data_IF_615046325443
#
_entry.id   IF_615046325443
#
_cell.length_a   1.000
_cell.length_b   1.000
_cell.length_c   1.000
_cell.angle_alpha   90.00
_cell.angle_beta   90.00
_cell.angle_gamma   90.00
#
_symmetry.space_group_name_H-M   'P 1'
#
loop_
_entity.id
_entity.type
_entity.pdbx_description
1 polymer ?
#
# COMPACT_ATOMS: atom_id res chain seq x y z
N UNK A 1 -25.76 -24.07 52.69
CA UNK A 1 -26.13 -22.88 52.68
C UNK A 1 -24.63 -22.57 53.46
N UNK A 2 -23.75 -21.90 52.90
CA UNK A 2 -22.26 -20.98 53.49
C UNK A 2 -22.26 -20.12 53.07
N UNK A 3 -22.59 -19.25 54.28
CA UNK A 3 -22.38 -18.16 54.23
C UNK A 3 -20.91 -17.19 53.95
N UNK A 4 -21.23 -16.43 52.90
CA UNK A 4 -19.94 -15.43 52.50
C UNK A 4 -20.45 -14.34 53.16
N UNK A 5 -19.12 -13.45 53.86
CA UNK A 5 -19.36 -12.21 54.58
C UNK A 5 -19.33 -11.03 52.99
N UNK A 6 -19.64 -10.39 53.13
CA UNK A 6 -19.88 -9.06 52.29
C UNK A 6 -18.86 -8.21 52.16
N UNK A 7 -18.52 -7.80 50.90
CA UNK A 7 -17.08 -7.30 50.61
C UNK A 7 -17.95 -5.81 51.13
N UNK A 8 -16.86 -4.69 51.64
CA UNK A 8 -16.99 -3.79 52.24
C UNK A 8 -16.32 -3.01 50.92
N UNK A 9 -16.91 -2.00 50.56
CA UNK A 9 -16.50 -1.05 49.13
C UNK A 9 -15.60 0.11 50.43
N UNK A 10 -14.85 0.67 49.64
CA UNK A 10 -14.17 1.69 49.96
C UNK A 10 -12.78 1.38 50.28
N UNK A 11 -11.55 1.41 49.58
CA UNK A 11 -10.62 2.63 49.83
C UNK A 11 -9.79 2.95 48.54
N UNK A 12 -9.08 4.16 47.92
CA UNK A 12 -8.29 5.40 47.81
C UNK A 12 -7.55 4.81 46.58
N UNK A 13 -8.16 5.54 45.54
CA UNK A 13 -7.08 6.40 44.75
C UNK A 13 -5.93 6.19 45.26
N UNK A 14 -5.07 5.72 43.82
CA UNK A 14 -3.75 5.58 43.62
C UNK A 14 -3.61 6.88 42.10
N UNK A 15 -2.87 7.64 42.28
CA UNK A 15 -2.90 8.71 41.44
C UNK A 15 -1.97 8.17 40.30
N UNK A 16 -2.63 7.80 39.35
CA UNK A 16 -1.90 7.55 37.66
C UNK A 16 -1.27 8.71 37.38
N UNK A 17 -0.24 9.96 38.13
CA UNK A 17 0.26 10.92 37.71
C UNK A 17 1.87 10.13 36.77
N UNK A 18 1.04 9.05 35.46
CA UNK A 18 2.04 8.88 34.26
C UNK A 18 2.65 9.13 33.24
N UNK A 19 2.33 10.77 33.79
CA UNK A 19 2.28 11.65 32.02
C UNK A 19 3.52 12.67 31.91
N UNK A 20 4.54 12.85 32.92
CA UNK A 20 5.46 13.70 33.17
C UNK A 20 6.68 13.30 32.40
N UNK A 21 6.68 12.39 31.89
CA UNK A 21 7.62 11.64 31.43
C UNK A 21 8.61 12.24 29.71
N UNK A 22 7.37 12.72 28.41
CA UNK A 22 7.60 13.64 27.75
C UNK A 22 7.40 15.18 27.69
N UNK A 23 8.85 15.57 28.67
CA UNK A 23 9.28 17.23 28.20
C UNK A 23 9.98 17.16 26.50
N UNK A 24 9.17 17.82 25.88
CA UNK A 24 9.72 17.36 24.87
C UNK A 24 9.64 19.13 24.25
N UNK A 25 11.25 19.21 24.83
CA UNK A 25 11.41 20.34 24.68
C UNK A 25 12.07 20.80 23.01
N UNK A 26 10.97 22.12 22.48
CA UNK A 26 11.60 22.57 21.25
C UNK A 26 12.96 22.94 21.82
N UNK A 27 14.02 22.66 21.11
CA UNK A 27 15.16 23.85 20.84
C UNK A 27 14.80 24.77 20.30
N UNK A 28 14.90 26.34 21.07
CA UNK A 28 14.72 27.52 20.36
C UNK A 28 16.06 27.66 19.19
N UNK A 29 15.20 28.55 18.15
CA UNK A 29 15.90 28.94 17.11
C UNK A 29 16.92 29.94 17.45
N UNK A 30 18.27 29.40 17.77
CA UNK A 30 19.48 30.39 17.84
C UNK A 30 20.03 29.91 15.94
N UNK A 31 19.78 31.13 15.61
CA UNK A 31 20.10 32.04 14.18
C UNK A 31 21.29 31.96 14.69
N UNK A 32 22.37 31.99 13.94
CA UNK A 32 23.85 32.68 13.48
C UNK A 32 24.89 31.43 13.01
N UNK A 33 25.21 31.63 11.20
CA UNK A 33 25.95 32.17 10.52
C UNK A 33 27.00 31.87 10.65
N UNK A 34 27.48 31.27 9.90
CA UNK A 34 29.26 30.63 9.30
C UNK A 34 28.98 29.95 8.43
N UNK A 35 29.02 30.12 6.80
CA UNK A 35 29.94 29.75 5.62
C UNK A 35 30.99 29.16 6.07
N UNK A 36 30.51 27.58 4.92
CA UNK A 36 31.96 26.53 5.42
C UNK A 36 31.92 26.14 3.80
N UNK A 37 31.53 26.18 2.86
CA UNK A 37 31.50 25.62 2.07
C UNK A 37 32.10 26.52 0.48
N UNK A 38 33.23 26.75 0.92
CA UNK A 38 33.99 27.84 -0.23
C UNK A 38 35.15 26.28 -0.83
N UNK A 39 34.65 25.28 -1.73
CA UNK A 39 35.15 24.40 -2.07
C UNK A 39 34.74 23.93 -3.71
N UNK A 40 33.64 25.23 -4.39
CA UNK A 40 33.64 24.97 -6.07
C UNK A 40 34.31 26.27 -6.30
N UNK A 41 35.71 26.26 -6.32
CA UNK A 41 36.45 27.16 -7.12
C UNK A 41 38.13 26.44 -7.70
N UNK A 42 37.76 26.02 -8.55
CA UNK A 42 39.29 25.15 -9.27
C UNK A 42 38.65 25.06 -10.43
N UNK A 43 38.09 25.46 -11.41
CA UNK A 43 38.11 25.47 -13.24
C UNK A 43 39.14 26.61 -13.76
N UNK A 44 40.23 26.19 -13.64
CA UNK A 44 41.43 26.59 -14.74
C UNK A 44 42.23 26.12 -14.91
N UNK A 45 42.72 25.64 -15.69
CA UNK A 45 43.58 25.28 -16.72
C UNK A 45 44.10 23.40 -17.00
N UNK A 46 45.22 23.91 -18.05
CA UNK A 46 44.71 24.32 -19.67
C UNK A 46 44.70 23.09 -20.33
N UNK A 47 44.18 23.56 -21.72
CA UNK A 47 44.10 22.92 -22.73
C UNK A 47 45.50 22.57 -23.32
N UNK A 48 46.02 20.98 -23.87
CA UNK A 48 46.89 20.75 -24.85
C UNK A 48 46.50 19.82 -26.03
N UNK A 49 46.28 20.66 -26.79
CA UNK A 49 46.55 20.12 -28.12
C UNK A 49 47.44 19.47 -28.97
N UNK A 50 46.81 17.96 -29.07
CA UNK A 50 47.50 17.54 -30.01
C UNK A 50 47.25 15.85 -30.18
N UNK A 51 46.87 15.48 -31.22
CA UNK A 51 46.46 14.09 -31.59
C UNK A 51 47.26 12.97 -31.29
N UNK A 52 45.97 11.86 -31.11
CA UNK A 52 46.42 10.21 -32.17
C UNK A 52 45.43 9.46 -31.50
N UNK A 53 45.53 8.84 -32.84
CA UNK A 53 44.32 7.93 -32.67
C UNK A 53 44.97 6.58 -31.88
N UNK A 54 43.62 6.00 -30.81
CA UNK A 54 43.18 4.87 -30.53
C UNK A 54 41.92 4.37 -30.87
N UNK A 55 41.41 3.75 -32.26
CA UNK A 55 40.51 2.66 -31.93
C UNK A 55 40.41 2.19 -31.08
N UNK A 56 38.81 1.18 -30.36
CA UNK A 56 38.07 0.66 -29.93
C UNK A 56 37.02 1.34 -29.32
N UNK A 57 35.57 0.91 -30.29
CA UNK A 57 35.07 -0.50 -30.27
C UNK A 57 34.00 -0.36 -29.46
N UNK A 58 32.69 -0.18 -29.71
CA UNK A 58 31.64 -0.27 -28.84
C UNK A 58 30.88 0.62 -27.34
N UNK A 59 30.74 2.03 -28.35
CA UNK A 59 29.38 2.55 -27.27
C UNK A 59 28.17 2.11 -27.82
N UNK A 60 27.99 0.88 -27.64
CA UNK A 60 26.41 0.09 -27.45
C UNK A 60 26.36 1.02 -26.09
N UNK A 61 25.50 1.69 -26.65
CA UNK A 61 24.71 2.78 -25.22
C UNK A 61 24.26 1.64 -24.26
N UNK A 62 25.01 2.03 -23.04
CA UNK A 62 24.72 0.97 -21.85
C UNK A 62 23.61 1.64 -21.50
N UNK A 63 22.29 1.38 -22.01
CA UNK A 63 21.23 1.88 -21.43
C UNK A 63 21.56 1.21 -19.93
N UNK A 64 21.64 2.29 -18.13
CA UNK A 64 21.72 1.56 -17.07
C UNK A 64 20.96 0.52 -17.05
N UNK A 65 21.61 -0.45 -16.89
CA UNK A 65 20.64 -1.67 -16.43
C UNK A 65 20.39 -1.20 -15.05
N UNK A 66 18.85 -0.44 -15.49
CA UNK A 66 18.42 -0.35 -14.41
C UNK A 66 18.14 -1.61 -13.36
N UNK A 67 18.98 -1.47 -12.04
CA UNK A 67 18.99 -2.32 -10.98
C UNK A 67 17.10 -2.08 -10.38
N UNK A 68 16.19 -2.46 -11.34
CA UNK A 68 14.96 -2.79 -11.13
C UNK A 68 14.63 -3.30 -10.05
N UNK A 69 14.75 -2.65 -8.78
CA UNK A 69 13.95 -3.44 -7.63
C UNK A 69 13.16 -4.02 -7.98
N UNK A 70 12.80 -5.47 -7.63
CA UNK A 70 11.64 -6.13 -8.13
C UNK A 70 10.13 -5.50 -7.50
N UNK A 71 9.01 -4.97 -8.55
CA UNK A 71 7.91 -4.03 -8.45
C UNK A 71 7.52 -4.78 -7.87
N UNK A 72 6.65 -4.79 -6.51
CA UNK A 72 5.84 -4.65 -5.71
C UNK A 72 4.24 -5.08 -6.43
N UNK A 73 3.80 -5.84 -6.21
CA UNK A 73 2.40 -6.01 -7.21
C UNK A 73 1.55 -5.23 -6.63
N UNK A 74 0.91 -4.96 -7.51
CA UNK A 74 -0.40 -3.91 -6.88
C UNK A 74 -1.43 -4.21 -7.82
N UNK A 75 -2.74 -4.13 -7.11
CA UNK A 75 -4.25 -4.20 -7.74
C UNK A 75 -4.99 -3.37 -8.03
N UNK A 76 -5.50 -2.75 -8.95
CA UNK A 76 -5.94 -1.14 -8.57
C UNK A 76 -7.60 -1.72 -9.28
N UNK A 77 -8.50 -1.31 -8.53
CA UNK A 77 -10.22 -0.80 -9.02
C UNK A 77 -10.50 0.59 -8.91
N UNK A 78 -10.99 0.73 -10.33
CA UNK A 78 -11.79 1.95 -10.52
C UNK A 78 -13.54 1.56 -10.46
N UNK A 79 -14.18 2.66 -10.04
CA UNK A 79 -15.59 2.46 -9.99
C UNK A 79 -15.95 2.90 -11.26
N UNK A 80 -16.96 2.38 -11.71
CA UNK A 80 -17.35 2.24 -13.09
C UNK A 80 -17.58 3.93 -13.48
N UNK A 81 -18.23 4.96 -12.54
CA UNK A 81 -18.29 6.32 -12.70
C UNK A 81 -16.86 6.90 -13.01
N UNK A 82 -15.81 6.37 -12.35
CA UNK A 82 -14.68 6.46 -12.71
C UNK A 82 -13.92 7.92 -12.05
N UNK A 83 -14.51 8.08 -10.66
CA UNK A 83 -14.31 9.03 -9.57
C UNK A 83 -13.32 8.65 -8.13
N UNK A 84 -13.38 7.34 -8.58
CA UNK A 84 -13.04 6.90 -7.13
C UNK A 84 -12.28 5.26 -7.86
N UNK A 85 -10.91 5.74 -7.60
CA UNK A 85 -9.69 4.60 -7.75
C UNK A 85 -8.87 4.18 -6.83
N UNK A 86 -8.85 3.02 -6.22
CA UNK A 86 -8.12 2.56 -4.77
C UNK A 86 -7.18 1.93 -5.24
N UNK A 87 -6.09 1.41 -5.25
CA UNK A 87 -5.10 0.98 -5.26
C UNK A 87 -4.43 0.01 -4.06
N UNK A 88 -4.16 -1.40 -4.19
CA UNK A 88 -3.70 -2.11 -2.83
C UNK A 88 -2.65 -3.24 -3.25
N UNK A 89 -1.63 -3.23 -2.09
CA UNK A 89 -0.50 -4.17 -2.07
C UNK A 89 -1.21 -5.54 -2.14
N UNK A 90 -0.42 -6.54 -2.63
CA UNK A 90 -0.64 -8.37 -2.54
C UNK A 90 -1.36 -8.27 -1.14
N UNK A 91 -1.45 -7.46 -0.11
CA UNK A 91 -1.82 -7.96 1.45
C UNK A 91 -3.35 -7.31 1.30
N UNK A 92 -3.87 -6.52 0.53
CA UNK A 92 -5.13 -5.95 0.40
C UNK A 92 -4.95 -4.18 0.84
N UNK A 93 -3.68 -4.13 2.10
CA UNK A 93 -3.30 -2.80 2.59
C UNK A 93 -3.72 -2.04 0.99
N UNK A 94 -4.35 -0.71 1.71
CA UNK A 94 -4.49 0.24 0.39
C UNK A 94 -2.65 0.90 0.15
N UNK A 95 -2.23 1.32 -0.85
CA UNK A 95 -1.27 2.05 -1.47
C UNK A 95 -1.73 3.09 -1.64
N UNK A 96 -2.60 3.58 -2.02
CA UNK A 96 -2.97 4.60 -2.75
C UNK A 96 -4.49 5.26 -3.10
N UNK A 97 -4.99 5.94 -2.78
CA UNK A 97 -6.67 6.56 -3.48
C UNK A 97 -6.49 7.93 -4.27
N UNK A 98 -7.18 7.62 -5.46
CA UNK A 98 -7.36 8.72 -6.57
C UNK A 98 -8.26 8.97 -6.32
N UNK A 99 -8.86 10.33 -6.78
CA UNK A 99 -9.91 10.63 -6.62
C UNK A 99 -10.07 12.23 -8.19
N UNK A 100 -11.05 11.91 -8.87
CA UNK A 100 -11.29 12.05 -9.86
C UNK A 100 -11.76 13.83 -9.65
N UNK A 101 -11.18 15.09 -10.54
CA UNK A 101 -11.99 16.30 -10.09
C UNK A 101 -13.81 16.08 -9.95
N UNK A 102 -14.10 14.95 -10.83
CA UNK A 102 -15.85 14.64 -10.24
C UNK A 102 -16.40 14.43 -8.94
N UNK A 103 -15.30 13.56 -8.64
CA UNK A 103 -15.40 13.26 -6.90
C UNK A 103 -16.70 14.35 -6.23
N UNK A 104 -16.24 15.82 -6.18
CA UNK A 104 -16.81 17.28 -5.78
C UNK A 104 -18.33 16.93 -5.85
N UNK A 105 -18.52 16.11 -6.99
CA UNK A 105 -20.31 16.18 -7.16
C UNK A 105 -21.18 15.21 -6.05
N UNK A 106 -20.64 14.21 -5.44
CA UNK A 106 -21.11 13.54 -3.97
C UNK A 106 -20.89 14.31 -2.90
N UNK A 107 -21.71 13.44 -2.23
CA UNK A 107 -21.38 14.07 -0.93
C UNK A 107 -20.32 13.51 -0.08
N UNK A 108 -19.89 13.84 1.33
CA UNK A 108 -18.92 13.33 1.77
C UNK A 108 -19.56 11.77 2.12
N UNK A 109 -20.77 11.51 2.28
CA UNK A 109 -21.14 10.21 3.27
C UNK A 109 -21.32 9.16 1.71
N UNK A 110 -21.20 9.77 0.40
CA UNK A 110 -21.45 8.77 -0.65
C UNK A 110 -19.87 8.59 -1.13
N UNK A 111 -19.21 9.73 -1.18
CA UNK A 111 -17.91 9.48 -1.02
C UNK A 111 -17.35 8.17 -0.43
N UNK A 112 -17.59 8.55 0.60
CA UNK A 112 -17.25 7.59 2.01
C UNK A 112 -17.11 5.91 1.59
N UNK A 113 -18.49 5.84 1.44
CA UNK A 113 -19.00 4.48 1.40
C UNK A 113 -18.75 4.35 -0.17
N UNK A 114 -18.29 5.05 -1.06
CA UNK A 114 -17.74 4.84 -2.58
C UNK A 114 -16.04 3.95 -2.29
N UNK A 115 -15.36 4.60 -1.63
CA UNK A 115 -13.97 4.63 -1.06
C UNK A 115 -14.07 3.16 -0.47
N UNK A 116 -14.83 2.73 0.75
CA UNK A 116 -15.03 1.88 0.79
C UNK A 116 -15.27 0.48 0.25
N UNK A 117 -16.52 0.58 -0.48
CA UNK A 117 -16.55 -0.32 -1.71
C UNK A 117 -15.50 -0.51 -2.45
N UNK A 118 -15.08 0.34 -3.47
CA UNK A 118 -13.69 0.25 -3.86
C UNK A 118 -12.60 -0.17 -3.75
N UNK A 119 -12.19 0.19 -2.06
CA UNK A 119 -11.12 -0.82 -1.29
C UNK A 119 -11.32 -1.73 -1.22
N UNK A 120 -12.37 -2.34 -0.75
CA UNK A 120 -13.21 -4.14 -0.64
C UNK A 120 -12.70 -4.79 -1.82
N UNK A 121 -12.93 -4.09 -2.80
CA UNK A 121 -12.97 -4.81 -3.89
C UNK A 121 -11.41 -5.05 -4.56
N UNK A 122 -10.69 -4.15 -4.15
CA UNK A 122 -9.04 -4.03 -4.63
C UNK A 122 -8.34 -5.19 -3.63
N UNK A 123 -8.98 -4.78 -2.34
CA UNK A 123 -8.33 -5.68 -1.10
C UNK A 123 -9.10 -7.38 -1.96
N UNK A 124 -9.87 -7.39 -2.17
CA UNK A 124 -10.52 -9.31 -2.65
C UNK A 124 -9.59 -9.65 -4.12
N UNK A 125 -9.37 -8.80 -4.69
CA UNK A 125 -8.55 -8.92 -5.90
C UNK A 125 -6.92 -9.34 -5.75
N UNK A 126 -6.09 -8.37 -4.98
CA UNK A 126 -4.94 -8.73 -3.97
C UNK A 126 -5.24 -10.26 -3.77
N UNK A 127 -6.39 -10.43 -2.63
CA UNK A 127 -5.95 -11.98 -2.11
C UNK A 127 -6.86 -13.02 -3.03
N UNK A 128 -7.05 -13.02 -3.85
CA UNK A 128 -7.40 -13.95 -5.30
C UNK A 128 -6.31 -13.96 -5.94
N UNK A 129 -5.41 -13.05 -5.87
CA UNK A 129 -4.10 -13.47 -6.90
C UNK A 129 -3.04 -14.05 -5.57
N UNK A 130 -3.12 -13.40 -4.05
CA UNK A 130 -2.43 -14.46 -3.32
C UNK A 130 -3.09 -16.17 -3.32
N UNK A 131 -4.73 -16.55 -3.91
CA UNK A 131 -4.83 -17.68 -3.65
C UNK A 131 -4.29 -18.78 -4.79
N UNK A 132 -4.04 -17.53 -6.31
CA UNK A 132 -3.72 -18.25 -7.10
C UNK A 132 -2.10 -18.75 -7.22
N UNK A 133 -1.21 -17.94 -6.53
CA UNK A 133 -0.07 -17.72 -6.49
C UNK A 133 0.11 -19.36 -5.25
N UNK A 134 -0.82 -19.27 -4.23
CA UNK A 134 -0.52 -20.52 -3.11
C UNK A 134 -0.90 -21.53 -3.73
N UNK A 135 -1.89 -21.65 -4.75
CA UNK A 135 -2.11 -22.79 -5.45
C UNK A 135 -1.69 -23.20 -6.69
N UNK A 136 -0.72 -22.67 -7.06
CA UNK A 136 0.55 -22.95 -8.19
C UNK A 136 1.84 -23.33 -6.81
N UNK A 137 1.85 -23.05 -6.02
CA UNK A 137 3.08 -23.12 -5.12
C UNK A 137 2.63 -24.64 -4.41
N UNK A 138 1.48 -24.97 -4.30
CA UNK A 138 1.07 -26.25 -3.35
C UNK A 138 0.73 -27.31 -4.44
N UNK A 139 0.75 -26.92 -5.81
CA UNK A 139 0.54 -27.82 -6.95
C UNK A 139 1.97 -28.50 -7.13
N UNK A 140 2.91 -27.67 -7.34
CA UNK A 140 4.05 -27.57 -7.78
C UNK A 140 5.17 -28.86 -6.70
N UNK A 141 4.54 -28.37 -5.21
CA UNK A 141 4.82 -29.60 -4.11
C UNK A 141 4.03 -30.70 -4.14
N UNK A 142 3.17 -30.88 -5.44
CA UNK A 142 2.48 -32.45 -5.48
C UNK A 142 1.06 -32.47 -4.88
N UNK A 143 0.94 -31.40 -4.28
CA UNK A 143 -0.51 -31.29 -3.34
C UNK A 143 -1.47 -31.62 -4.59
N UNK A 144 -2.55 -31.88 -4.07
CA UNK A 144 -3.90 -32.11 -4.71
C UNK A 144 -4.89 -30.85 -5.21
N UNK A 145 -5.24 -30.70 -6.21
CA UNK A 145 -5.71 -29.64 -6.42
C UNK A 145 -6.86 -29.48 -5.66
N UNK A 146 -7.99 -30.35 -5.76
CA UNK A 146 -9.38 -30.35 -5.30
C UNK A 146 -8.96 -29.63 -3.90
N UNK A 147 -7.86 -30.66 -3.01
CA UNK A 147 -8.34 -30.68 -1.45
C UNK A 147 -7.41 -28.64 -0.87
N UNK A 148 -6.17 -28.44 -2.46
CA UNK A 148 -5.69 -27.38 -1.75
C UNK A 148 -6.78 -26.37 -1.87
N UNK A 149 -7.87 -26.02 -3.19
CA UNK A 149 -8.89 -25.41 -3.43
C UNK A 149 -9.47 -25.23 -1.96
N UNK A 150 -10.01 -26.27 -1.50
CA UNK A 150 -10.90 -26.07 -0.22
C UNK A 150 -9.78 -25.60 0.84
N UNK A 151 -8.86 -25.94 1.12
CA UNK A 151 -7.85 -25.30 2.36
C UNK A 151 -7.90 -23.87 1.99
N UNK A 152 -7.56 -23.29 0.70
CA UNK A 152 -7.21 -22.08 0.41
C UNK A 152 -8.50 -21.20 0.87
N UNK A 153 -9.94 -21.75 -0.08
CA UNK A 153 -10.70 -21.16 0.56
C UNK A 153 -11.28 -21.01 1.86
N UNK A 154 -11.19 -21.79 2.87
CA UNK A 154 -12.27 -22.44 3.97
C UNK A 154 -11.10 -22.04 4.89
N UNK A 155 -10.34 -22.20 5.22
CA UNK A 155 -9.07 -22.54 6.57
C UNK A 155 -8.55 -20.67 6.00
N UNK A 156 -7.70 -20.96 5.13
CA UNK A 156 -7.15 -19.24 4.73
C UNK A 156 -7.74 -18.59 4.42
N UNK A 157 -9.39 -18.40 4.01
CA UNK A 157 -10.11 -17.25 3.25
C UNK A 157 -9.77 -16.69 2.15
N UNK A 158 -9.32 -17.19 1.36
CA UNK A 158 -8.73 -16.97 0.21
C UNK A 158 -10.09 -16.86 -0.84
N UNK A 159 -10.89 -15.82 -1.67
CA UNK A 159 -11.68 -16.39 -2.77
C UNK A 159 -10.71 -16.25 -3.68
N UNK A 160 -11.21 -17.05 -4.81
CA UNK A 160 -10.45 -17.56 -6.08
C UNK A 160 -11.19 -16.71 -6.94
N UNK A 161 -10.01 -16.42 -7.70
CA UNK A 161 -9.83 -15.18 -8.98
C UNK A 161 -11.53 -15.23 -9.62
N UNK A 162 -12.06 -16.48 -9.81
CA UNK A 162 -13.60 -16.52 -10.74
C UNK A 162 -14.58 -15.62 -9.18
N UNK A 163 -14.54 -16.33 -7.95
CA UNK A 163 -15.25 -15.17 -7.13
C UNK A 163 -15.09 -14.00 -6.95
N UNK A 164 -13.86 -13.43 -6.87
CA UNK A 164 -13.76 -11.87 -6.95
C UNK A 164 -14.12 -11.40 -7.58
N UNK A 165 -14.33 -12.27 -9.16
CA UNK A 165 -14.62 -11.45 -10.38
C UNK A 165 -16.31 -11.40 -9.84
N UNK A 166 -16.94 -12.55 -9.46
CA UNK A 166 -17.95 -12.41 -9.47
C UNK A 166 -18.72 -11.16 -8.43
N UNK A 167 -18.30 -11.46 -7.51
CA UNK A 167 -18.36 -10.69 -6.38
C UNK A 167 -18.25 -9.01 -6.88
N UNK A 168 -17.26 -8.43 -7.61
CA UNK A 168 -17.05 -7.64 -8.29
C UNK A 168 -18.48 -6.97 -9.32
N UNK A 169 -18.58 -7.73 -10.37
CA UNK A 169 -19.88 -7.98 -11.05
C UNK A 169 -20.84 -7.75 -10.32
N UNK A 170 -21.44 -8.19 -9.52
CA UNK A 170 -22.10 -7.79 -8.32
C UNK A 170 -22.55 -6.89 -7.58
N UNK A 171 -21.45 -6.06 -7.23
CA UNK A 171 -20.94 -4.96 -6.91
C UNK A 171 -21.63 -3.87 -7.41
N UNK A 172 -21.04 -4.26 -8.86
CA UNK A 172 -20.99 -3.32 -9.54
C UNK A 172 -22.42 -3.44 -10.65
N UNK A 173 -23.57 -4.35 -10.75
CA UNK A 173 -24.61 -4.52 -11.12
C UNK A 173 -25.40 -3.85 -10.37
N UNK A 174 -25.62 -4.10 -9.27
CA UNK A 174 -26.53 -3.92 -7.95
C UNK A 174 -26.21 -2.48 -7.60
N UNK A 175 -25.12 -1.78 -7.55
CA UNK A 175 -24.54 -0.02 -7.51
C UNK A 175 -24.71 0.87 -8.41
N UNK A 176 -24.21 0.03 -9.98
CA UNK A 176 -24.55 1.20 -11.38
C UNK A 176 -25.44 0.53 -11.82
N UNK A 177 -25.81 -0.63 -12.14
CA UNK A 177 -26.60 -0.96 -12.72
C UNK A 177 -28.42 -0.55 -13.14
N UNK A 178 -28.71 0.16 -12.49
CA UNK A 178 -30.05 0.64 -11.77
C UNK A 178 -30.02 2.65 -12.51
N UNK A 179 -28.75 2.80 -13.11
CA UNK A 179 -28.82 4.21 -13.48
C UNK A 179 -28.52 4.51 -15.37
N UNK A 180 -28.45 3.46 -15.82
CA UNK A 180 -28.90 3.28 -17.31
C UNK A 180 -30.32 3.20 -18.25
N UNK A 181 -31.10 3.91 -17.79
CA UNK A 181 -32.47 3.46 -18.43
C UNK A 181 -33.01 4.91 -18.68
#
# INVERSE_FOLDING_TARGET
MGDFPPYDEDDENDGYDGLSALDYGYPAEDSDDDSGLSALDAVSGPVPDAADEVDSGLDAFHEPEDDEEPAVPVFTVTNPPGTVTVTTYLDGRVQHIELSPKAVNMSEAELADEILVIADLAAQDARSAQYAVMLEGMRTHGHDDVDTREFLNRELKLPSPEQADSARAQVFATRYGVNNG
#
